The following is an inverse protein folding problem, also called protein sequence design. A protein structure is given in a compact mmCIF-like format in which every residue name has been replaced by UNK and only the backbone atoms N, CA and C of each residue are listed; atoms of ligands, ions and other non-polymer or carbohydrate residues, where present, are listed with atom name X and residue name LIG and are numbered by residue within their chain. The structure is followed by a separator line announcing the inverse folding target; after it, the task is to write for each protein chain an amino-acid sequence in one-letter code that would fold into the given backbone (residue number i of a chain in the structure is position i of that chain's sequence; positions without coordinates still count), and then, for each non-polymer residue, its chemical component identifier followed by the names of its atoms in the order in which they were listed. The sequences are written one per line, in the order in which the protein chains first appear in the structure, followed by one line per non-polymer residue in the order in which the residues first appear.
data_IF_947476377378
#
_entry.id   IF_947476377378
#
_cell.length_a   1.000
_cell.length_b   1.000
_cell.length_c   1.000
_cell.angle_alpha   90.00
_cell.angle_beta   90.00
_cell.angle_gamma   90.00
#
_symmetry.space_group_name_H-M   'P 1'
#
loop_
_entity.id
_entity.type
_entity.pdbx_description
1 polymer ?
#
# COMPACT_ATOMS: atom_id res chain seq x y z
N UNK A 1 8.33 15.94 -28.74
CA UNK A 1 8.54 15.03 -26.99
C UNK A 1 7.10 15.00 -26.54
N UNK A 2 6.68 13.77 -26.88
CA UNK A 2 5.28 13.94 -25.99
C UNK A 2 6.18 13.02 -25.20
N UNK A 3 5.61 13.38 -23.67
CA UNK A 3 6.00 12.13 -22.26
C UNK A 3 4.69 11.65 -22.31
N UNK A 4 4.37 10.32 -22.86
CA UNK A 4 3.55 9.21 -22.60
C UNK A 4 3.45 8.76 -21.17
N UNK A 5 3.21 9.61 -20.37
CA UNK A 5 2.96 8.85 -18.80
C UNK A 5 2.39 7.81 -18.95
N UNK A 6 3.07 6.65 -19.28
CA UNK A 6 2.45 4.97 -19.91
C UNK A 6 1.94 4.85 -17.93
N UNK A 7 1.07 5.12 -17.93
CA UNK A 7 0.40 4.59 -16.87
C UNK A 7 0.18 2.93 -16.47
N UNK A 8 0.82 2.45 -16.68
CA UNK A 8 1.15 1.32 -16.66
C UNK A 8 1.12 0.59 -14.96
N UNK A 9 0.08 0.07 -14.72
CA UNK A 9 0.39 -0.30 -13.31
C UNK A 9 1.21 -1.22 -12.13
N UNK A 10 1.84 -1.64 -13.41
CA UNK A 10 2.77 -2.71 -13.39
C UNK A 10 4.46 -1.92 -12.76
N UNK A 11 4.52 -1.01 -13.52
CA UNK A 11 5.39 0.20 -13.17
C UNK A 11 5.48 1.49 -12.35
N UNK A 12 4.34 1.29 -11.56
CA UNK A 12 3.80 2.37 -10.84
C UNK A 12 5.02 2.24 -9.61
N UNK A 13 5.79 2.40 -9.14
CA UNK A 13 6.57 2.30 -7.60
C UNK A 13 4.99 3.16 -7.16
N UNK A 14 5.53 2.45 -5.44
CA UNK A 14 4.37 2.69 -4.69
C UNK A 14 5.05 3.62 -3.35
N UNK A 15 6.52 3.49 -3.56
CA UNK A 15 7.16 4.53 -2.37
C UNK A 15 6.77 5.50 -1.72
N UNK A 16 6.60 5.92 -0.92
CA UNK A 16 6.16 7.28 -0.50
C UNK A 16 4.82 7.95 -0.78
N UNK A 17 3.77 6.39 -1.06
CA UNK A 17 1.97 6.78 -1.39
C UNK A 17 1.31 6.42 -0.09
N UNK A 18 1.03 7.10 0.09
CA UNK A 18 -0.13 6.81 1.17
C UNK A 18 -1.60 6.31 0.44
N UNK A 19 -2.32 5.34 1.44
CA UNK A 19 -3.37 4.65 0.84
C UNK A 19 -4.50 5.02 1.79
N UNK A 20 -5.54 4.91 1.88
CA UNK A 20 -6.69 5.06 2.98
C UNK A 20 -7.55 3.55 2.83
N UNK A 21 -8.04 2.77 3.74
CA UNK A 21 -8.94 1.95 3.41
C UNK A 21 -9.96 2.36 3.55
N UNK A 22 -11.03 2.05 1.92
CA UNK A 22 -12.48 2.38 1.65
C UNK A 22 -13.47 1.54 2.41
N UNK A 23 -13.02 0.34 2.90
CA UNK A 23 -14.22 -0.69 3.65
C UNK A 23 -13.69 -1.32 4.97
N UNK A 24 -14.22 -1.58 5.78
CA UNK A 24 -13.69 -1.83 6.99
C UNK A 24 -13.60 -3.93 7.01
N UNK A 25 -12.69 -4.53 7.17
CA UNK A 25 -12.41 -5.87 7.07
C UNK A 25 -13.89 -5.85 7.77
N UNK A 26 -14.29 -7.33 7.52
CA UNK A 26 -14.60 -8.16 8.94
C UNK A 26 -14.39 -8.10 10.39
N UNK A 27 -13.40 -8.13 10.56
CA UNK A 27 -12.89 -8.80 11.80
C UNK A 27 -12.67 -7.07 12.58
N UNK A 28 -12.85 -5.43 12.09
CA UNK A 28 -12.95 -4.46 12.70
C UNK A 28 -11.32 -3.76 12.62
N UNK A 29 -10.40 -4.24 12.49
CA UNK A 29 -9.09 -3.64 12.53
C UNK A 29 -8.83 -2.72 11.19
N UNK A 30 -8.88 -2.23 10.27
CA UNK A 30 -8.88 -1.51 9.18
C UNK A 30 -10.23 -1.40 8.37
N UNK A 31 -9.93 0.54 8.41
CA UNK A 31 -11.47 1.10 8.30
C UNK A 31 -10.87 2.37 7.43
N UNK A 32 -11.71 2.86 7.30
CA UNK A 32 -11.49 4.48 6.24
C UNK A 32 -10.64 5.80 7.25
N UNK A 33 -10.49 5.51 8.39
CA UNK A 33 -9.60 6.16 9.24
C UNK A 33 -8.12 5.16 9.10
N UNK A 34 -7.78 4.60 8.79
CA UNK A 34 -6.87 3.35 8.45
C UNK A 34 -5.71 3.87 7.87
N UNK A 35 -4.77 4.78 7.58
CA UNK A 35 -4.15 5.03 6.80
C UNK A 35 -2.44 4.19 6.60
N UNK A 36 -2.25 4.09 5.21
CA UNK A 36 -1.15 2.85 4.66
C UNK A 36 0.19 3.78 4.13
N UNK A 37 1.16 3.73 4.71
CA UNK A 37 2.30 4.95 4.55
C UNK A 37 3.08 3.85 3.71
N UNK A 38 3.26 3.57 1.99
CA UNK A 38 3.80 2.59 1.70
C UNK A 38 5.08 3.00 1.34
N UNK A 39 6.21 2.16 0.75
CA UNK A 39 7.63 2.23 1.16
C UNK A 39 7.96 0.52 0.04
N UNK A 40 8.63 1.24 -0.67
CA UNK A 40 9.36 0.05 -1.39
C UNK A 40 10.98 0.17 -2.44
N UNK A 41 11.41 -0.75 -2.28
CA UNK A 41 12.88 -1.19 -2.33
C UNK A 41 12.80 -2.42 -3.32
N UNK A 42 13.42 -2.54 -4.83
CA UNK A 42 12.99 -3.05 -6.20
C UNK A 42 11.38 -4.02 -5.69
N UNK A 43 11.55 -5.18 -5.74
CA UNK A 43 10.26 -6.39 -5.47
C UNK A 43 9.97 -6.39 -3.92
N UNK A 44 10.37 -5.81 -2.90
CA UNK A 44 10.36 -5.66 -1.57
C UNK A 44 9.68 -4.73 -1.33
N UNK A 45 8.08 -4.60 -0.70
CA UNK A 45 7.28 -3.81 -0.24
C UNK A 45 6.45 -3.88 1.48
N UNK A 46 6.54 -2.37 1.93
CA UNK A 46 6.06 -2.82 3.72
C UNK A 46 5.02 -1.48 3.62
N UNK A 47 4.64 -1.24 4.66
CA UNK A 47 3.51 -0.11 4.43
C UNK A 47 3.48 -0.04 6.31
N UNK A 48 3.49 1.18 6.92
CA UNK A 48 3.25 1.54 8.50
C UNK A 48 1.85 1.95 8.39
N UNK A 49 0.99 1.37 9.05
CA UNK A 49 -0.11 1.97 9.17
C UNK A 49 -0.97 2.27 10.43
N UNK A 50 -1.75 3.21 11.06
CA UNK A 50 -2.44 3.69 11.84
C UNK A 50 -3.89 3.92 11.75
N UNK A 51 -4.70 4.22 12.66
CA UNK A 51 -5.77 4.90 13.00
C UNK A 51 -6.97 4.13 12.89
N UNK A 52 -8.34 4.75 13.13
CA UNK A 52 -9.58 3.62 13.61
C UNK A 52 -9.32 3.51 14.79
N UNK A 53 -9.08 1.67 15.27
CA UNK A 53 -8.54 1.34 16.55
C UNK A 53 -7.52 0.87 16.79
N UNK A 54 -6.34 0.88 14.81
CA UNK A 54 -5.08 0.68 14.89
C UNK A 54 -4.00 1.99 16.25
N UNK A 55 -3.29 1.17 16.55
CA UNK A 55 -2.37 2.44 17.19
C UNK A 55 -1.13 2.26 16.48
N UNK A 56 -0.33 1.09 15.87
CA UNK A 56 0.25 1.08 15.12
C UNK A 56 0.18 -0.17 14.24
N UNK A 57 0.54 -0.69 12.96
CA UNK A 57 0.63 -1.97 12.58
C UNK A 57 1.93 -1.71 11.50
N UNK A 58 2.21 -2.57 10.79
CA UNK A 58 3.21 -3.37 10.00
C UNK A 58 2.66 -4.09 9.15
N UNK A 59 2.85 -4.21 7.70
CA UNK A 59 2.77 -4.86 6.54
C UNK A 59 4.48 -5.21 6.00
N UNK A 60 4.74 -6.11 5.74
CA UNK A 60 5.69 -6.87 5.13
C UNK A 60 5.57 -7.94 3.93
N UNK A 61 6.24 -7.33 2.68
CA UNK A 61 5.67 -7.95 1.53
C UNK A 61 6.73 -7.92 0.43
N UNK A 62 5.96 -8.80 -0.87
CA UNK A 62 6.77 -8.77 -2.19
C UNK A 62 5.73 -8.18 -3.65
N UNK A 63 6.75 -7.54 -4.23
CA UNK A 63 5.80 -7.14 -5.79
C UNK A 63 5.79 -8.07 -6.43
N UNK A 64 4.82 -8.90 -7.24
CA UNK A 64 4.91 -9.02 -8.38
C UNK A 64 4.37 -8.36 -9.31
N UNK A 65 4.74 -7.27 -10.49
CA UNK A 65 3.78 -7.21 -11.78
C UNK A 65 3.01 -6.25 -10.84
N UNK A 66 1.62 -6.78 -10.71
CA UNK A 66 0.32 -5.89 -10.35
C UNK A 66 -0.24 -6.60 -8.74
N UNK A 67 0.67 -7.54 -8.37
CA UNK A 67 0.49 -8.73 -7.25
C UNK A 67 1.30 -7.85 -6.00
N UNK A 68 0.59 -7.89 -4.61
CA UNK A 68 1.67 -7.85 -3.62
C UNK A 68 0.47 -8.98 -2.81
N UNK A 69 2.24 -9.35 -2.46
CA UNK A 69 1.84 -10.04 -1.45
C UNK A 69 2.25 -10.04 -0.12
N UNK A 70 1.47 -10.06 1.26
CA UNK A 70 2.02 -9.68 2.60
C UNK A 70 1.85 -10.83 3.36
N UNK A 71 2.90 -10.79 3.98
CA UNK A 71 2.98 -11.98 5.45
C UNK A 71 2.22 -11.63 6.92
#
# INVERSE_FOLDING_TARGET
MNLETSTDPRTISLDGRTFRGIENSATGDVGQATMFTCHQDDDVIWAEYSGGGVLRGYLVGTRSAEKLNFR
#
